data_IF_528679875607
#
_entry.id   IF_528679875607
#
_cell.length_a   1.000
_cell.length_b   1.000
_cell.length_c   1.000
_cell.angle_alpha   90.00
_cell.angle_beta   90.00
_cell.angle_gamma   90.00
#
_symmetry.space_group_name_H-M   'P 1'
#
loop_
_entity.id
_entity.type
_entity.pdbx_description
1 polymer ?
#
# COMPACT_ATOMS: atom_id res chain seq x y z
N UNK A 1 6.36 -12.26 -15.27
CA UNK A 1 5.73 -12.95 -14.17
C UNK A 1 4.45 -12.64 -14.13
N UNK A 2 3.36 -13.45 -14.07
CA UNK A 2 1.52 -13.45 -14.40
C UNK A 2 1.45 -12.75 -12.95
N UNK A 3 1.25 -11.35 -13.43
CA UNK A 3 1.18 -10.64 -11.65
C UNK A 3 -0.63 -10.97 -11.08
N UNK A 4 -1.22 -11.21 -12.12
CA UNK A 4 -2.47 -11.93 -11.48
C UNK A 4 -2.54 -13.23 -10.46
N UNK A 5 -1.79 -14.19 -11.10
CA UNK A 5 -1.59 -15.26 -9.86
C UNK A 5 -1.05 -15.03 -8.80
N UNK A 6 -0.39 -13.66 -8.53
CA UNK A 6 0.73 -13.34 -7.43
C UNK A 6 -0.36 -12.73 -6.25
N UNK A 7 -1.32 -11.93 -7.27
CA UNK A 7 -2.39 -10.97 -6.33
C UNK A 7 -3.04 -11.86 -5.81
N UNK A 8 -3.83 -12.89 -6.35
CA UNK A 8 -4.70 -14.28 -5.83
C UNK A 8 -3.96 -14.87 -4.88
N UNK A 9 -2.80 -14.87 -4.57
CA UNK A 9 -1.93 -16.03 -3.92
C UNK A 9 -1.58 -15.34 -2.58
N UNK A 10 -1.76 -13.85 -2.75
CA UNK A 10 -1.47 -12.63 -1.36
C UNK A 10 -3.06 -12.44 -0.65
N UNK A 11 -4.06 -12.60 -1.71
CA UNK A 11 -5.32 -12.49 -1.06
C UNK A 11 -5.70 -13.65 -0.07
N UNK A 12 -5.72 -14.38 -0.78
CA UNK A 12 -5.74 -16.06 -0.38
C UNK A 12 -4.71 -15.83 1.03
N UNK A 13 -3.37 -15.40 1.11
CA UNK A 13 -2.92 -15.64 2.42
C UNK A 13 -3.40 -14.47 3.51
N UNK A 14 -3.75 -13.33 3.09
CA UNK A 14 -4.47 -12.31 3.94
C UNK A 14 -6.08 -13.18 4.28
N UNK A 15 -6.66 -13.56 3.89
CA UNK A 15 -7.73 -14.49 4.07
C UNK A 15 -7.63 -15.21 4.84
N UNK A 16 -6.68 -16.27 4.96
CA UNK A 16 -6.21 -17.16 6.07
C UNK A 16 -6.17 -16.54 6.66
N UNK A 17 -5.02 -15.54 7.31
CA UNK A 17 -4.75 -14.95 8.38
C UNK A 17 -6.17 -13.99 9.07
N UNK A 18 -7.06 -13.57 8.24
CA UNK A 18 -8.43 -13.32 8.63
C UNK A 18 -9.00 -14.25 9.70
N UNK A 19 -8.82 -15.64 9.14
CA UNK A 19 -9.25 -16.96 9.69
C UNK A 19 -8.91 -17.17 10.73
N UNK A 20 -7.55 -17.24 10.98
CA UNK A 20 -6.55 -17.02 12.44
C UNK A 20 -7.84 -15.72 13.50
N UNK A 21 -7.36 -15.09 12.73
CA UNK A 21 -7.80 -13.60 13.60
C UNK A 21 -9.13 -13.87 13.99
N UNK A 22 -9.71 -14.36 13.67
CA UNK A 22 -11.24 -14.75 13.81
C UNK A 22 -11.40 -16.12 15.38
N UNK A 23 -10.67 -16.56 14.54
CA UNK A 23 -10.58 -17.76 15.86
C UNK A 23 -9.63 -17.20 17.53
N UNK A 24 -8.51 -16.64 17.01
CA UNK A 24 -7.57 -15.77 18.39
C UNK A 24 -9.28 -14.68 18.96
N UNK A 25 -9.87 -14.11 18.54
CA UNK A 25 -10.94 -13.35 18.93
C UNK A 25 -12.17 -14.36 19.44
N UNK A 26 -12.16 -15.38 19.53
CA UNK A 26 -13.09 -16.24 20.10
C UNK A 26 -12.58 -17.09 21.32
N UNK A 27 -11.44 -17.34 20.81
CA UNK A 27 -10.54 -18.27 22.16
C UNK A 27 -10.02 -17.35 23.29
N UNK A 28 -9.65 -16.15 22.74
CA UNK A 28 -9.43 -15.12 23.54
C UNK A 28 -10.09 -14.15 23.95
N UNK A 29 -10.04 -13.47 25.42
CA UNK A 29 -10.47 -12.09 25.76
C UNK A 29 -9.89 -11.16 25.42
N UNK A 30 -9.36 -10.79 24.25
CA UNK A 30 -8.40 -9.30 23.86
C UNK A 30 -9.06 -8.47 23.79
N UNK A 31 -8.66 -7.37 24.44
CA UNK A 31 -8.98 -6.06 23.73
C UNK A 31 -9.12 -5.62 22.49
N UNK A 32 -9.61 -4.73 21.95
CA UNK A 32 -9.02 -4.43 20.30
C UNK A 32 -8.03 -3.74 19.86
N UNK A 33 -7.45 -2.80 20.88
CA UNK A 33 -6.18 -2.75 20.93
C UNK A 33 -5.42 -3.81 20.35
N UNK A 34 -5.40 -4.95 21.00
CA UNK A 34 -4.48 -6.26 20.88
C UNK A 34 -4.94 -6.78 19.30
N UNK A 35 -6.14 -6.84 19.43
CA UNK A 35 -6.65 -7.33 17.75
C UNK A 35 -6.28 -6.69 16.87
N UNK A 36 -6.22 -4.66 17.03
CA UNK A 36 -5.71 -4.62 15.63
C UNK A 36 -4.66 -4.40 15.06
N UNK A 37 -3.88 -4.34 16.90
CA UNK A 37 -1.96 -4.77 16.34
C UNK A 37 -2.32 -6.27 15.81
N UNK A 38 -2.39 -7.26 15.91
CA UNK A 38 -2.66 -8.60 15.19
C UNK A 38 -3.05 -8.12 13.72
N UNK A 39 -4.53 -7.52 13.46
CA UNK A 39 -4.45 -7.31 12.18
C UNK A 39 -3.77 -6.60 11.66
N UNK A 40 -2.98 -5.54 12.03
CA UNK A 40 -1.37 -4.92 11.15
C UNK A 40 -0.20 -5.96 11.22
N UNK A 41 0.16 -6.67 11.98
CA UNK A 41 1.43 -7.78 12.16
C UNK A 41 0.67 -9.04 10.59
N UNK A 42 -0.75 -9.59 10.92
CA UNK A 42 -1.06 -10.46 10.10
C UNK A 42 -1.48 -9.91 8.73
N UNK A 43 -2.25 -9.72 8.64
CA UNK A 43 -3.45 -9.07 7.39
C UNK A 43 -2.29 -7.98 6.59
N UNK A 44 -2.42 -6.96 7.53
CA UNK A 44 -2.51 -5.68 6.66
C UNK A 44 -0.20 -5.79 6.27
N UNK A 45 0.48 -6.19 7.21
CA UNK A 45 1.70 -6.51 6.55
C UNK A 45 1.98 -7.14 5.16
N UNK A 46 1.39 -8.07 5.14
CA UNK A 46 1.07 -9.75 3.69
C UNK A 46 0.38 -8.16 2.65
N UNK A 47 -0.70 -7.35 3.43
CA UNK A 47 -0.71 -6.49 1.95
C UNK A 47 -0.07 -5.54 1.66
N UNK A 48 0.28 -4.63 2.54
CA UNK A 48 1.62 -3.69 2.15
C UNK A 48 2.79 -3.93 1.86
N UNK A 49 3.48 -5.32 2.05
CA UNK A 49 4.56 -5.37 1.64
C UNK A 49 4.47 -6.17 -0.05
N UNK A 50 3.25 -6.00 -0.52
CA UNK A 50 3.10 -6.33 -1.46
C UNK A 50 2.36 -4.95 -2.70
N UNK A 51 2.82 -3.87 -2.11
CA UNK A 51 2.38 -2.71 -2.62
C UNK A 51 2.80 -2.58 -4.25
N UNK A 52 3.62 -2.77 -4.46
CA UNK A 52 4.36 -2.75 -5.69
C UNK A 52 2.95 -3.60 -6.74
N UNK A 53 2.83 -4.66 -6.42
CA UNK A 53 1.76 -5.56 -7.18
C UNK A 53 0.15 -4.44 -7.36
N UNK A 54 0.43 -4.03 -6.40
CA UNK A 54 -0.95 -3.59 -6.15
C UNK A 54 -1.37 -1.91 -6.84
N UNK A 55 -0.36 -1.16 -6.87
CA UNK A 55 -0.26 -0.22 -7.80
C UNK A 55 -0.80 -0.50 -9.26
N UNK A 56 -0.79 -1.10 -10.02
CA UNK A 56 -1.20 -1.70 -11.26
C UNK A 56 -2.22 -2.90 -11.04
N UNK A 57 -2.78 -2.48 -9.96
CA UNK A 57 -3.60 -3.02 -10.03
C UNK A 57 -5.23 -2.88 -10.69
N UNK A 58 -6.46 -3.56 -11.11
CA UNK A 58 -7.37 -3.23 -11.70
C UNK A 58 -7.99 -2.85 -10.13
N UNK A 59 -9.32 -2.26 -10.27
CA UNK A 59 -9.90 -1.59 -9.04
C UNK A 59 -10.84 -2.93 -8.03
N UNK A 60 -11.42 -3.40 -9.72
CA UNK A 60 -11.88 -4.83 -8.81
C UNK A 60 -11.10 -5.61 -7.52
N UNK A 61 -9.60 -5.76 -8.13
CA UNK A 61 -8.69 -6.04 -7.12
C UNK A 61 -8.47 -5.30 -5.42
N UNK A 62 -8.56 -4.16 -6.15
CA UNK A 62 -8.08 -3.12 -4.59
C UNK A 62 -9.76 -3.60 -4.09
N UNK A 63 -10.61 -3.17 -4.47
CA UNK A 63 -11.94 -3.53 -3.96
C UNK A 63 -11.73 -4.84 -2.80
N UNK A 64 -11.60 -6.00 -3.11
CA UNK A 64 -11.37 -7.38 -2.20
C UNK A 64 -10.42 -7.23 -1.28
N UNK A 65 -9.21 -6.26 -1.51
CA UNK A 65 -8.39 -5.60 -0.27
C UNK A 65 -9.48 -4.83 0.59
N UNK A 66 -10.27 -3.85 0.23
CA UNK A 66 -10.95 -3.03 1.17
C UNK A 66 -12.00 -3.95 1.65
N UNK A 67 -12.49 -4.85 0.94
CA UNK A 67 -13.51 -6.08 1.64
C UNK A 67 -13.47 -6.61 3.17
N UNK A 68 -11.88 -7.45 2.71
CA UNK A 68 -10.95 -7.48 3.62
C UNK A 68 -10.52 -7.22 4.64
N UNK A 69 -10.35 -5.56 4.80
CA UNK A 69 -9.47 -4.42 5.68
C UNK A 69 -11.30 -4.41 6.66
N UNK A 70 -12.39 -4.39 5.76
CA UNK A 70 -13.80 -3.99 6.36
C UNK A 70 -14.11 -5.09 7.26
N UNK A 71 -13.77 -6.45 7.04
CA UNK A 71 -14.30 -7.59 7.43
C UNK A 71 -13.20 -7.77 8.90
N UNK A 72 -11.79 -7.55 8.66
CA UNK A 72 -10.86 -7.19 9.69
C UNK A 72 -11.26 -6.37 10.71
N UNK A 73 -11.63 -5.38 10.53
CA UNK A 73 -11.98 -3.82 11.61
C UNK A 73 -13.32 -4.52 12.16
N UNK A 74 -14.50 -4.53 11.89
CA UNK A 74 -15.78 -4.95 12.05
C UNK A 74 -15.57 -6.29 13.12
N UNK A 75 -14.67 -7.26 13.47
CA UNK A 75 -14.44 -7.86 14.12
C UNK A 75 -13.34 -7.57 15.23
N UNK A 76 -12.34 -6.35 14.85
CA UNK A 76 -11.14 -6.30 15.51
C UNK A 76 -12.56 -5.50 16.37
N UNK A 77 -13.14 -4.31 16.18
CA UNK A 77 -13.98 -3.38 17.14
C UNK A 77 -15.16 -3.98 17.71
N UNK A 78 -15.34 -5.22 17.36
CA UNK A 78 -16.69 -6.14 17.89
C UNK A 78 -18.07 -5.08 17.18
N UNK A 79 -17.96 -4.60 16.01
CA UNK A 79 -18.98 -3.68 15.23
C UNK A 79 -20.01 -4.60 14.56
N UNK A 80 -21.22 -3.78 14.42
CA UNK A 80 -22.29 -4.73 13.10
C UNK A 80 -21.65 -4.59 12.16
N UNK A 81 -21.88 -6.04 11.85
CA UNK A 81 -21.43 -6.34 10.12
C UNK A 81 -22.22 -4.94 8.99
N UNK A 82 -23.36 -4.28 9.31
CA UNK A 82 -23.96 -3.19 8.92
C UNK A 82 -23.08 -1.68 8.97
N UNK A 83 -22.01 -1.80 9.70
CA UNK A 83 -21.18 -0.39 10.08
C UNK A 83 -20.79 -0.18 8.48
N UNK A 84 -20.52 0.93 8.47
CA UNK A 84 -19.96 1.36 6.96
C UNK A 84 -18.40 1.52 7.06
N UNK A 85 -17.89 1.07 6.12
CA UNK A 85 -16.62 1.46 6.42
C UNK A 85 -16.03 2.14 6.56
N UNK A 86 -15.98 3.32 6.17
CA UNK A 86 -15.63 4.82 6.57
C UNK A 86 -15.64 5.29 8.11
N UNK A 87 -17.02 4.23 8.91
CA UNK A 87 -16.78 4.79 10.09
C UNK A 87 -16.18 3.48 11.00
N UNK A 88 -15.42 2.45 10.03
CA UNK A 88 -14.87 1.88 10.73
C UNK A 88 -13.02 1.92 10.62
N UNK A 89 -13.09 2.66 9.44
CA UNK A 89 -11.26 2.97 9.43
C UNK A 89 -11.04 4.52 10.44
N UNK A 90 -12.31 5.52 10.68
CA UNK A 90 -12.18 6.44 11.62
C UNK A 90 -11.35 5.74 13.05
N UNK A 91 -12.47 4.78 13.19
CA UNK A 91 -12.54 4.32 14.84
C UNK A 91 -11.63 3.75 15.11
N UNK A 92 -10.84 3.00 14.22
CA UNK A 92 -9.89 1.82 14.31
C UNK A 92 -7.75 3.14 13.72
N UNK A 93 -8.68 4.09 13.36
CA UNK A 93 -7.35 5.00 13.13
C UNK A 93 -6.55 4.50 12.03
N UNK A 94 -7.16 3.99 10.90
CA UNK A 94 -6.55 3.05 9.98
C UNK A 94 -6.68 3.49 8.37
N UNK A 95 -5.89 3.96 7.46
CA UNK A 95 -6.31 4.71 6.34
C UNK A 95 -7.07 3.76 5.22
N UNK A 96 -7.95 3.64 4.45
CA UNK A 96 -8.31 2.81 3.44
C UNK A 96 -7.18 2.33 2.41
N UNK A 97 -7.21 1.52 1.73
CA UNK A 97 -5.94 0.61 1.24
C UNK A 97 -5.58 1.09 0.01
N UNK A 98 -6.41 1.92 -0.85
CA UNK A 98 -5.77 2.84 -1.96
C UNK A 98 -5.01 3.78 -1.41
N UNK A 99 -5.05 4.95 -0.74
CA UNK A 99 -4.34 6.10 -0.43
C UNK A 99 -3.27 5.41 0.54
N UNK A 100 -3.45 4.22 1.15
CA UNK A 100 -2.24 3.46 1.89
C UNK A 100 -1.15 3.02 1.16
N UNK A 101 -1.19 2.53 0.14
CA UNK A 101 -0.70 2.09 -1.22
C UNK A 101 -0.06 3.10 -1.59
N UNK A 102 -0.46 4.20 -1.61
CA UNK A 102 -0.49 5.37 -2.89
C UNK A 102 0.86 6.07 -1.61
N UNK A 103 0.82 6.22 -0.06
CA UNK A 103 1.36 6.52 0.77
C UNK A 103 3.25 5.68 0.66
N UNK A 104 2.68 4.63 0.64
CA UNK A 104 3.80 3.40 0.69
C UNK A 104 4.66 3.31 -0.21
N UNK A 105 4.48 3.39 -1.74
CA UNK A 105 4.78 3.77 -2.89
C UNK A 105 5.41 4.79 -3.10
N UNK A 106 4.89 6.41 -2.41
CA UNK A 106 5.80 7.56 -2.43
C UNK A 106 7.03 6.95 -1.66
N UNK A 107 6.68 6.96 -0.23
CA UNK A 107 8.08 6.83 0.40
C UNK A 107 8.79 6.35 0.10
N UNK A 108 8.53 4.69 -0.92
CA UNK A 108 9.42 4.01 -1.27
C UNK A 108 10.73 4.54 -2.57
N UNK A 109 9.70 5.28 -3.44
CA UNK A 109 9.87 6.36 -4.00
C UNK A 109 11.21 7.17 -3.28
N UNK A 110 11.00 7.64 -2.84
CA UNK A 110 11.26 9.39 -2.14
C UNK A 110 13.10 8.86 -1.48
N UNK A 111 12.69 7.31 -0.98
CA UNK A 111 14.05 6.78 -0.07
C UNK A 111 14.65 6.52 -1.65
N UNK A 112 14.68 6.14 -2.72
CA UNK A 112 14.96 5.61 -3.83
C UNK A 112 15.82 6.58 -4.51
N UNK A 113 15.34 8.25 -4.60
CA UNK A 113 15.56 9.27 -5.01
C UNK A 113 16.68 10.21 -3.98
N UNK A 114 16.34 9.85 -2.63
CA UNK A 114 17.90 10.09 -2.01
C UNK A 114 19.27 9.24 -2.07
N UNK A 115 19.18 8.43 -3.06
CA UNK A 115 20.62 7.53 -2.88
C UNK A 115 21.20 8.23 -4.30
N UNK A 116 22.61 7.85 -3.50
CA UNK A 116 23.51 8.45 -4.70
C UNK A 116 23.00 7.82 -5.89
N UNK A 117 23.53 8.67 -7.37
CA UNK A 117 23.03 8.74 -8.97
C UNK A 117 23.69 7.12 -9.37
N UNK A 118 24.98 6.84 -8.54
CA UNK A 118 25.77 5.55 -9.30
C UNK A 118 24.63 4.32 -8.91
N UNK A 119 23.99 4.56 -7.51
CA UNK A 119 23.33 3.06 -7.26
C UNK A 119 22.49 2.87 -8.29
N UNK A 120 22.71 1.60 -8.95
CA UNK A 120 21.59 0.89 -9.76
C UNK A 120 20.24 0.81 -10.07
N UNK A 121 19.86 0.77 -8.66
CA UNK A 121 18.04 1.10 -8.82
C UNK A 121 18.10 2.58 -9.32
N UNK A 122 18.34 3.75 -8.63
CA UNK A 122 18.41 5.09 -8.94
C UNK A 122 18.23 5.51 -10.50
N UNK A 123 19.38 4.71 -11.17
CA UNK A 123 19.84 4.83 -12.77
C UNK A 123 18.68 3.92 -13.28
N UNK A 124 17.94 2.83 -12.91
CA UNK A 124 17.18 2.09 -13.47
C UNK A 124 15.67 3.35 -13.64
N UNK A 125 15.44 4.07 -11.99
CA UNK A 125 14.35 4.85 -11.80
C UNK A 125 14.44 6.18 -12.80
N UNK A 126 15.50 6.75 -13.35
CA UNK A 126 15.49 7.42 -14.09
C UNK A 126 15.71 7.26 -15.33
N UNK A 127 16.17 5.76 -16.26
CA UNK A 127 15.65 5.27 -17.50
C UNK A 127 14.31 5.38 -17.68
N UNK A 128 13.30 4.72 -16.51
CA UNK A 128 11.86 4.44 -16.70
C UNK A 128 11.21 6.16 -16.74
N UNK A 129 11.93 6.72 -16.01
CA UNK A 129 11.11 8.16 -16.08
C UNK A 129 11.24 8.69 -17.29
N UNK A 130 12.49 8.51 -17.87
CA UNK A 130 12.85 9.08 -19.21
C UNK A 130 12.00 8.35 -20.68
N UNK A 131 12.05 6.94 -20.11
CA UNK A 131 10.74 6.12 -21.34
C UNK A 131 9.08 6.78 -20.98
N UNK A 132 9.08 6.92 -20.32
CA UNK A 132 7.45 7.47 -19.42
C UNK A 132 7.17 8.69 -20.09
N UNK A 133 8.03 9.52 -20.48
CA UNK A 133 7.73 11.00 -20.73
C UNK A 133 6.84 11.10 -21.93
N UNK A 134 6.42 10.26 -22.13
CA UNK A 134 5.36 10.64 -23.13
C UNK A 134 3.80 9.74 -23.11
N UNK A 135 3.83 8.94 -22.26
CA UNK A 135 2.04 8.27 -22.10
C UNK A 135 1.68 7.05 -21.28
N UNK A 136 1.86 7.58 -19.83
CA UNK A 136 0.49 7.01 -18.82
C UNK A 136 0.64 8.55 -17.62
N UNK A 137 -1.11 8.29 -17.71
CA UNK A 137 -1.55 9.05 -16.37
C UNK A 137 -0.95 8.49 -15.02
N UNK A 138 -0.05 9.80 -14.86
CA UNK A 138 0.95 9.68 -13.54
C UNK A 138 -0.05 10.72 -13.12
N UNK A 139 -0.33 10.06 -11.63
CA UNK A 139 -1.26 10.17 -10.32
C UNK A 139 -0.37 11.92 -10.03
N UNK A 140 -1.64 12.55 -9.99
CA UNK A 140 -1.12 14.24 -9.66
C UNK A 140 0.01 14.18 -8.86
N UNK A 141 0.30 13.66 -7.97
CA UNK A 141 1.48 13.21 -7.34
C UNK A 141 3.39 12.69 -7.86
N UNK A 142 2.82 11.84 -9.17
CA UNK A 142 4.33 11.45 -9.84
C UNK A 142 4.73 12.66 -10.67
N UNK A 143 3.60 13.54 -11.15
CA UNK A 143 4.00 14.52 -11.83
C UNK A 143 4.92 15.53 -11.09
N UNK A 144 4.46 15.92 -9.82
CA UNK A 144 5.13 16.53 -8.55
C UNK A 144 6.67 16.02 -8.41
N UNK A 145 6.85 14.50 -8.65
CA UNK A 145 7.84 14.14 -8.53
C UNK A 145 8.78 13.86 -9.09
N UNK A 146 8.62 13.99 -10.55
CA UNK A 146 9.31 14.24 -11.81
C UNK A 146 9.87 15.38 -11.72
N UNK A 147 9.10 16.43 -11.49
CA UNK A 147 9.51 18.07 -11.40
C UNK A 147 10.53 18.98 -10.30
N UNK A 148 10.10 17.60 -9.40
CA UNK A 148 11.43 17.98 -8.18
C UNK A 148 13.18 17.47 -8.71
N UNK A 149 13.11 16.27 -9.52
CA UNK A 149 14.06 15.55 -9.81
C UNK A 149 14.64 16.33 -11.16
N UNK A 150 13.50 16.78 -12.00
CA UNK A 150 13.99 18.10 -12.86
C UNK A 150 14.56 19.39 -12.06
N UNK A 151 14.24 20.02 -11.53
CA UNK A 151 14.77 21.13 -10.41
C UNK A 151 16.09 20.62 -9.85
N UNK A 152 16.36 19.27 -9.71
CA UNK A 152 17.28 18.74 -8.96
C UNK A 152 18.56 18.85 -9.92
N UNK A 153 18.49 18.22 -11.13
CA UNK A 153 18.80 18.31 -12.13
C UNK A 153 19.91 19.52 -12.38
N UNK A 154 18.64 20.45 -12.83
CA UNK A 154 19.18 21.69 -13.19
C UNK A 154 19.88 22.40 -11.82
N UNK A 155 19.36 22.00 -10.83
CA UNK A 155 20.68 23.14 -9.58
C UNK A 155 21.68 22.04 -9.90
N UNK A 156 22.19 20.96 -9.95
CA UNK A 156 23.40 20.40 -9.85
C UNK A 156 24.23 20.94 -11.28
N UNK A 157 23.65 21.08 -12.48
CA UNK A 157 24.46 21.89 -13.50
C UNK A 157 24.63 23.22 -13.56
N UNK A 158 23.75 24.20 -12.50
CA UNK A 158 24.30 25.73 -11.94
C UNK A 158 25.73 25.53 -10.92
N UNK A 159 25.74 24.59 -10.48
CA UNK A 159 26.95 24.51 -9.82
C UNK A 159 28.52 24.16 -9.92
N UNK A 160 28.48 24.68 -11.36
CA UNK A 160 29.49 24.24 -12.16
C UNK A 160 29.73 25.50 -12.90
#
# INVERSE_FOLDING_TARGET
MNSGKHKETLEKRASRNLTILREVRQISKMNTTKLLQLYFCLIRSVVEYSCPAWQVAEQKDLQKLDRLQRKALTLCLDMPSTSGREALEIKAAVLPIDPRIEEISIREIAKIQSKSIKEPIKQQLINYQEEIGHDIHITPMGKALCQSVEMEKKRALTSI
#
